data_IF_268086495745
#
_entry.id   IF_268086495745
#
_cell.length_a   1.000
_cell.length_b   1.000
_cell.length_c   1.000
_cell.angle_alpha   90.00
_cell.angle_beta   90.00
_cell.angle_gamma   90.00
#
_symmetry.space_group_name_H-M   'P 1'
#
loop_
_entity.id
_entity.type
_entity.pdbx_description
1 polymer ?
#
# COMPACT_ATOMS: atom_id res chain seq x y z
N UNK A 1 -19.83 -39.89 28.17
CA UNK A 1 -18.44 -39.26 27.24
C UNK A 1 -18.55 -37.87 27.29
N UNK A 2 -17.35 -38.02 28.44
CA UNK A 2 -16.80 -36.53 28.92
C UNK A 2 -15.35 -36.48 29.06
N UNK A 3 -14.70 -35.25 28.73
CA UNK A 3 -12.94 -35.22 28.78
C UNK A 3 -12.43 -35.95 28.21
N UNK A 4 -12.62 -35.81 26.39
CA UNK A 4 -10.88 -35.55 25.84
C UNK A 4 -10.26 -34.52 24.85
N UNK A 5 -11.16 -33.65 25.55
CA UNK A 5 -10.82 -32.21 24.93
C UNK A 5 -9.82 -31.38 25.97
N UNK A 6 -9.68 -31.59 27.17
CA UNK A 6 -9.01 -31.05 28.53
C UNK A 6 -7.52 -32.01 28.59
N UNK A 7 -7.25 -32.98 28.13
CA UNK A 7 -5.87 -33.58 28.42
C UNK A 7 -4.95 -33.15 27.09
N UNK A 8 -5.33 -32.72 25.91
CA UNK A 8 -4.90 -32.07 24.91
C UNK A 8 -3.97 -30.90 25.30
N UNK A 9 -4.72 -29.97 26.11
CA UNK A 9 -3.90 -29.01 26.24
C UNK A 9 -2.78 -28.86 27.59
N UNK A 10 -2.67 -30.21 28.22
CA UNK A 10 -2.34 -29.87 28.90
C UNK A 10 -0.40 -30.36 28.92
N UNK A 11 0.14 -30.86 27.22
CA UNK A 11 1.13 -30.97 27.03
C UNK A 11 1.55 -30.39 26.06
N UNK A 12 0.92 -29.06 25.48
CA UNK A 12 1.64 -28.14 24.76
C UNK A 12 2.91 -27.66 25.38
N UNK A 13 3.87 -27.93 25.09
CA UNK A 13 5.64 -27.68 24.83
C UNK A 13 5.25 -26.09 25.17
N UNK A 14 5.83 -25.76 26.58
CA UNK A 14 5.76 -24.00 26.28
C UNK A 14 6.61 -23.76 25.63
N UNK A 15 6.05 -22.69 24.52
CA UNK A 15 6.67 -22.61 23.40
C UNK A 15 7.42 -21.59 23.28
N UNK A 16 9.35 -22.38 23.58
CA UNK A 16 10.97 -21.78 23.46
C UNK A 16 10.96 -20.30 22.91
N UNK A 17 10.90 -19.07 23.81
CA UNK A 17 11.33 -17.96 23.65
C UNK A 17 11.56 -17.91 21.98
N UNK A 18 12.86 -18.72 21.69
CA UNK A 18 13.47 -18.88 20.71
C UNK A 18 12.64 -18.98 19.01
N UNK A 19 11.15 -20.46 19.49
CA UNK A 19 10.88 -20.42 18.42
C UNK A 19 9.83 -19.68 18.06
N UNK A 20 8.98 -18.93 19.09
CA UNK A 20 8.19 -17.63 19.25
C UNK A 20 9.36 -16.72 18.49
N UNK A 21 10.10 -16.12 18.72
CA UNK A 21 11.47 -15.32 17.70
C UNK A 21 11.01 -15.54 16.43
N UNK A 22 11.18 -16.92 16.16
CA UNK A 22 11.82 -17.54 14.59
C UNK A 22 10.01 -17.22 13.94
N UNK A 23 8.80 -17.21 14.66
CA UNK A 23 7.92 -17.45 14.21
C UNK A 23 7.62 -15.63 14.01
N UNK A 24 8.27 -14.76 14.68
CA UNK A 24 7.83 -13.36 14.75
C UNK A 24 8.76 -12.72 13.50
N UNK A 25 9.99 -13.43 13.23
CA UNK A 25 10.92 -12.96 12.20
C UNK A 25 10.53 -13.14 10.94
N UNK A 26 9.54 -14.39 11.06
CA UNK A 26 9.40 -15.30 9.72
C UNK A 26 8.47 -14.56 9.31
N UNK A 27 7.13 -14.06 10.24
CA UNK A 27 6.22 -13.23 9.84
C UNK A 27 6.81 -11.79 8.77
N UNK A 28 7.35 -10.82 10.09
CA UNK A 28 8.17 -9.92 9.48
C UNK A 28 8.68 -9.68 8.46
N UNK A 29 9.12 -10.41 7.84
CA UNK A 29 9.67 -10.58 6.54
C UNK A 29 8.69 -10.94 5.49
N UNK A 30 7.56 -11.24 5.86
CA UNK A 30 6.07 -11.98 4.63
C UNK A 30 5.72 -10.43 4.47
N UNK A 31 5.58 -9.64 5.79
CA UNK A 31 4.86 -8.31 6.04
C UNK A 31 5.87 -7.33 4.82
N UNK A 32 7.09 -7.25 5.00
CA UNK A 32 7.86 -6.31 4.73
C UNK A 32 8.50 -6.89 2.96
N UNK A 33 7.95 -8.11 3.03
CA UNK A 33 7.88 -8.91 1.21
C UNK A 33 6.47 -8.45 0.58
N UNK A 34 5.37 -8.21 1.48
CA UNK A 34 4.33 -7.79 0.74
C UNK A 34 4.35 -6.28 0.32
N UNK A 35 4.89 -5.34 1.28
CA UNK A 35 5.07 -4.09 1.15
C UNK A 35 6.08 -3.49 -0.02
N UNK A 36 7.01 -4.24 -0.07
CA UNK A 36 8.36 -4.49 -1.31
C UNK A 36 7.37 -5.10 -2.39
N UNK A 37 6.77 -5.51 -2.66
CA UNK A 37 5.60 -6.14 -3.84
C UNK A 37 4.88 -4.70 -3.99
N UNK A 38 4.42 -4.78 -3.15
CA UNK A 38 3.08 -3.58 -3.25
C UNK A 38 4.22 -2.25 -3.78
N UNK A 39 5.61 -1.89 -3.43
CA UNK A 39 6.08 -0.49 -3.97
C UNK A 39 6.98 -0.87 -5.14
N UNK A 40 6.90 -1.92 -5.89
CA UNK A 40 7.27 -2.32 -6.71
C UNK A 40 5.82 -2.31 -7.90
N UNK A 41 4.98 -2.29 -7.64
CA UNK A 41 3.57 -2.17 -7.99
C UNK A 41 3.39 -1.05 -8.31
N UNK A 42 3.03 -0.10 -7.52
CA UNK A 42 2.96 1.38 -7.46
C UNK A 42 4.01 2.31 -8.61
N UNK A 43 5.64 1.53 -8.69
CA UNK A 43 6.81 2.21 -8.67
C UNK A 43 6.51 2.06 -10.33
N UNK A 44 5.88 0.69 -11.07
CA UNK A 44 6.10 0.24 -12.08
C UNK A 44 4.77 1.20 -12.98
N UNK A 45 3.61 0.94 -11.73
CA UNK A 45 2.39 1.92 -12.48
C UNK A 45 2.32 3.48 -12.66
N UNK A 46 3.68 4.10 -11.69
CA UNK A 46 4.00 5.49 -11.69
C UNK A 46 4.90 5.79 -13.13
N UNK A 47 5.98 4.49 -13.70
CA UNK A 47 6.49 4.48 -14.60
C UNK A 47 5.71 4.56 -16.03
N UNK A 48 5.03 3.49 -15.73
CA UNK A 48 3.87 3.01 -16.92
C UNK A 48 2.77 4.73 -17.09
N UNK A 49 2.36 5.60 -16.06
CA UNK A 49 1.89 6.43 -15.97
C UNK A 49 3.08 7.64 -16.99
N UNK A 50 3.85 8.25 -16.79
CA UNK A 50 4.81 8.81 -17.21
C UNK A 50 5.15 8.42 -18.49
N UNK A 51 5.40 7.42 -18.40
CA UNK A 51 5.54 6.39 -20.63
C UNK A 51 4.40 6.95 -21.26
N UNK A 52 3.28 6.72 -20.97
CA UNK A 52 2.19 7.37 -21.34
C UNK A 52 1.97 8.92 -21.57
N UNK A 53 2.55 9.85 -20.47
CA UNK A 53 2.16 11.03 -20.38
C UNK A 53 3.10 11.70 -21.62
N UNK A 54 4.56 11.03 -21.29
CA UNK A 54 5.63 11.23 -22.12
C UNK A 54 5.32 11.17 -23.62
N UNK A 55 4.77 9.95 -23.84
CA UNK A 55 4.19 9.40 -25.45
C UNK A 55 3.14 10.90 -26.16
N UNK A 56 2.08 10.48 -24.96
CA UNK A 56 1.19 11.78 -25.43
C UNK A 56 1.15 13.08 -25.66
N UNK A 57 2.76 13.47 -25.32
CA UNK A 57 3.21 14.60 -24.97
C UNK A 57 3.95 14.96 -26.56
N UNK A 58 4.53 14.02 -26.64
CA UNK A 58 5.23 13.72 -27.97
C UNK A 58 4.53 13.82 -29.16
N UNK A 59 3.57 12.86 -29.06
CA UNK A 59 2.27 12.91 -30.25
C UNK A 59 1.51 13.72 -30.76
N UNK A 60 1.35 14.53 -29.46
CA UNK A 60 0.29 15.63 -29.29
C UNK A 60 0.80 16.93 -29.13
N UNK A 61 2.10 16.99 -29.46
CA UNK A 61 3.01 18.23 -29.02
C UNK A 61 2.07 19.74 -30.06
N UNK A 62 1.33 19.39 -30.73
CA UNK A 62 1.22 20.42 -31.01
C UNK A 62 -0.55 21.26 -30.42
N UNK A 63 -1.20 20.10 -29.69
CA UNK A 63 -1.83 20.46 -28.78
C UNK A 63 -1.86 21.17 -27.94
N UNK A 64 -2.01 22.27 -27.60
CA UNK A 64 -1.30 22.83 -26.22
C UNK A 64 -2.22 22.61 -24.52
N UNK A 65 -3.43 21.97 -24.40
CA UNK A 65 -3.78 21.70 -23.24
C UNK A 65 -3.83 20.13 -23.55
N UNK A 66 -3.37 19.37 -24.35
CA UNK A 66 -2.96 17.80 -24.07
C UNK A 66 -1.24 17.96 -23.38
N UNK A 67 -0.40 18.64 -23.80
CA UNK A 67 0.71 19.30 -23.64
C UNK A 67 0.58 19.61 -22.00
N UNK A 68 -0.20 20.45 -21.72
CA UNK A 68 -0.26 21.57 -20.76
C UNK A 68 -0.65 19.98 -19.67
N UNK A 69 -2.23 19.40 -19.49
CA UNK A 69 -2.30 18.42 -18.81
C UNK A 69 -1.50 17.27 -18.50
N UNK A 70 -0.64 16.83 -19.56
CA UNK A 70 0.61 15.88 -19.09
C UNK A 70 1.46 16.25 -18.35
N UNK A 71 1.51 17.36 -18.79
CA UNK A 71 3.07 18.21 -18.43
C UNK A 71 2.25 18.29 -16.60
N UNK A 72 1.11 18.63 -16.64
CA UNK A 72 1.11 18.70 -14.95
C UNK A 72 0.80 17.68 -14.09
N UNK A 73 0.70 16.40 -15.17
CA UNK A 73 0.43 14.91 -14.23
C UNK A 73 1.78 15.25 -13.79
N UNK A 74 2.89 14.98 -15.00
CA UNK A 74 4.46 14.63 -14.25
C UNK A 74 4.56 15.40 -13.24
N UNK A 75 4.31 16.51 -13.25
CA UNK A 75 5.14 17.95 -12.23
C UNK A 75 4.52 17.63 -10.99
N UNK A 76 3.32 17.04 -10.83
CA UNK A 76 2.35 16.51 -9.91
C UNK A 76 2.30 15.40 -9.17
N UNK A 77 3.19 14.22 -9.99
CA UNK A 77 3.07 13.10 -9.63
C UNK A 77 4.82 12.93 -9.48
N UNK A 78 5.72 13.54 -9.73
CA UNK A 78 6.81 13.77 -9.15
C UNK A 78 7.30 13.97 -7.80
N UNK A 79 6.16 14.57 -7.06
CA UNK A 79 6.84 14.78 -5.17
C UNK A 79 6.06 13.43 -4.78
N UNK A 80 4.91 12.89 -5.86
CA UNK A 80 4.55 11.56 -4.84
C UNK A 80 5.40 10.31 -5.18
N UNK A 81 6.18 10.47 -6.00
CA UNK A 81 7.12 9.55 -6.25
C UNK A 81 8.52 9.74 -5.00
N UNK A 82 8.77 10.69 -5.24
CA UNK A 82 9.88 11.05 -4.11
C UNK A 82 9.66 11.08 -3.32
N UNK A 83 8.33 11.04 -2.07
CA UNK A 83 7.84 10.50 -0.88
C UNK A 83 7.73 9.09 -1.41
N UNK A 84 7.34 8.53 -1.52
CA UNK A 84 7.25 6.51 -2.09
C UNK A 84 9.29 6.27 -1.61
N UNK A 85 9.76 6.76 -2.59
CA UNK A 85 10.90 6.31 -2.69
C UNK A 85 11.98 6.49 -1.55
N UNK A 86 11.55 7.64 -0.81
CA UNK A 86 12.08 8.01 0.86
C UNK A 86 11.44 7.32 1.71
N UNK A 87 10.17 6.64 1.57
CA UNK A 87 10.06 6.09 2.67
C UNK A 87 10.64 4.71 2.30
N UNK A 88 10.23 4.18 1.10
CA UNK A 88 11.49 2.98 0.47
C UNK A 88 13.19 2.56 1.64
N UNK A 89 13.71 3.88 1.23
CA UNK A 89 14.40 3.69 1.48
C UNK A 89 14.60 3.71 3.03
N UNK A 90 13.87 4.55 3.60
CA UNK A 90 14.09 4.35 5.31
C UNK A 90 13.79 2.88 5.62
N UNK A 91 12.44 2.15 5.19
CA UNK A 91 12.53 0.93 5.16
C UNK A 91 13.52 -0.18 5.22
N UNK A 92 14.65 -0.02 4.22
CA UNK A 92 15.85 -0.72 4.07
C UNK A 92 16.87 -0.13 4.68
N UNK A 93 16.93 0.76 5.28
CA UNK A 93 18.02 0.80 5.80
C UNK A 93 18.25 0.43 7.26
N UNK A 94 19.32 -0.49 7.48
CA UNK A 94 19.36 -0.74 9.15
C UNK A 94 19.63 0.27 10.65
N UNK A 95 19.02 0.21 11.31
CA UNK A 95 19.82 1.29 12.35
C UNK A 95 20.56 0.25 12.80
N UNK A 96 21.53 1.01 13.26
CA UNK A 96 22.96 0.35 13.57
C UNK A 96 23.21 -0.04 15.21
N UNK A 97 21.99 0.16 15.61
CA UNK A 97 21.45 -0.34 17.21
C UNK A 97 19.92 -1.37 17.76
N UNK A 98 19.88 -1.38 16.63
CA UNK A 98 18.76 -2.33 16.95
C UNK A 98 18.49 -3.93 17.11
N UNK A 99 19.86 -4.73 17.21
CA UNK A 99 20.48 -5.99 17.39
C UNK A 99 20.90 -6.10 18.87
N UNK A 100 20.50 -5.38 19.82
CA UNK A 100 21.14 -5.45 21.19
C UNK A 100 19.57 -6.45 21.44
N UNK A 101 18.19 -6.10 21.32
CA UNK A 101 16.85 -7.16 21.85
C UNK A 101 15.76 -6.99 20.66
N UNK A 102 15.74 -8.53 20.18
CA UNK A 102 14.78 -8.76 19.54
C UNK A 102 13.55 -8.11 19.38
N UNK A 103 12.82 -8.14 20.75
CA UNK A 103 11.75 -7.33 21.22
C UNK A 103 11.66 -6.15 20.47
N UNK A 104 12.71 -4.87 21.06
CA UNK A 104 13.14 -3.49 20.18
C UNK A 104 12.82 -3.75 18.99
N UNK A 105 14.01 -4.79 18.33
CA UNK A 105 13.95 -4.77 16.39
C UNK A 105 12.31 -4.66 16.04
N UNK A 106 11.45 -5.69 16.80
CA UNK A 106 10.25 -6.41 16.00
C UNK A 106 9.53 -5.04 16.32
N UNK A 107 9.52 -4.53 17.47
CA UNK A 107 8.37 -3.52 17.71
C UNK A 107 8.72 -1.96 16.73
N UNK A 108 9.90 -1.61 16.79
CA UNK A 108 10.60 -0.97 15.90
C UNK A 108 10.05 -1.28 14.09
N UNK A 109 10.33 -2.16 14.01
CA UNK A 109 9.76 -2.77 12.70
C UNK A 109 8.21 -2.51 12.19
N UNK A 110 7.41 -2.71 13.25
CA UNK A 110 6.16 -2.49 13.38
C UNK A 110 5.70 -1.27 13.14
N UNK A 111 6.21 -0.43 13.72
CA UNK A 111 5.82 1.21 14.06
C UNK A 111 6.34 1.40 13.04
N UNK A 112 7.71 1.28 12.06
CA UNK A 112 7.98 1.70 10.41
C UNK A 112 6.83 1.29 9.55
N UNK A 113 6.59 0.00 9.59
CA UNK A 113 5.08 -0.74 8.61
C UNK A 113 3.65 0.10 8.89
N UNK A 114 3.16 -0.01 10.04
CA UNK A 114 2.38 0.95 10.66
C UNK A 114 2.73 2.57 10.18
N UNK A 115 3.42 3.09 10.64
CA UNK A 115 3.63 4.37 9.51
C UNK A 115 3.33 4.70 8.06
N UNK A 116 3.86 3.48 7.13
CA UNK A 116 4.20 3.62 6.09
C UNK A 116 2.33 3.03 5.51
N UNK A 117 2.20 2.44 6.33
CA UNK A 117 0.52 2.02 6.06
C UNK A 117 -0.47 3.13 5.91
N UNK A 118 -0.37 3.99 7.10
CA UNK A 118 -1.25 5.45 6.94
C UNK A 118 -0.77 6.40 6.21
N UNK A 119 0.64 6.41 5.62
CA UNK A 119 0.79 7.10 4.64
C UNK A 119 0.22 6.89 3.24
N UNK A 120 0.73 4.98 3.06
CA UNK A 120 -0.14 4.84 1.83
C UNK A 120 -1.52 4.95 1.67
N UNK A 121 -2.45 5.06 2.79
CA UNK A 121 -3.69 5.34 2.57
C UNK A 121 -4.18 6.43 2.70
N UNK A 122 -3.32 7.60 3.26
CA UNK A 122 -3.66 9.00 2.66
C UNK A 122 -3.24 9.35 1.39
N UNK A 123 -2.07 8.66 1.02
CA UNK A 123 -1.62 8.57 -0.56
C UNK A 123 -2.57 8.19 -1.49
N UNK A 124 -2.80 7.34 -1.55
CA UNK A 124 -3.92 6.62 -2.32
C UNK A 124 -5.11 7.90 -2.42
N UNK A 125 -5.57 8.04 -1.21
CA UNK A 125 -6.73 8.65 -1.29
C UNK A 125 -6.64 10.07 -2.10
N UNK A 126 -5.08 10.77 -2.32
CA UNK A 126 -5.14 11.91 -2.99
C UNK A 126 -4.65 11.56 -4.34
N UNK A 127 -4.01 10.39 -4.82
CA UNK A 127 -3.44 10.43 -5.88
C UNK A 127 -4.72 9.53 -6.73
N UNK A 128 -5.56 8.73 -6.05
CA UNK A 128 -6.99 8.31 -6.97
C UNK A 128 -7.84 9.31 -7.73
N UNK A 129 -8.45 10.29 -6.91
CA UNK A 129 -9.27 11.57 -7.63
C UNK A 129 -8.28 11.95 -8.41
N UNK A 130 -7.18 12.29 -8.40
CA UNK A 130 -6.02 13.02 -9.23
C UNK A 130 -5.98 12.72 -10.36
N UNK A 131 -5.49 11.70 -10.47
CA UNK A 131 -4.58 10.30 -11.54
C UNK A 131 -6.30 10.02 -12.15
N UNK A 132 -7.46 9.64 -11.88
CA UNK A 132 -8.97 9.87 -12.35
C UNK A 132 -9.29 10.82 -13.58
N UNK A 133 -8.81 12.43 -12.83
CA UNK A 133 -9.23 13.30 -13.27
C UNK A 133 -8.22 13.35 -14.74
N UNK A 134 -7.27 13.47 -14.27
CA UNK A 134 -6.31 13.72 -15.13
C UNK A 134 -6.37 12.69 -16.66
N UNK A 135 -6.78 11.34 -15.98
CA UNK A 135 -6.74 9.92 -17.12
C UNK A 135 -8.11 10.63 -18.04
N UNK A 136 -9.26 10.94 -17.46
CA UNK A 136 -10.70 11.20 -18.27
C UNK A 136 -10.31 12.83 -18.98
N UNK A 137 -9.59 13.91 -18.05
CA UNK A 137 -9.24 14.72 -18.77
C UNK A 137 -8.38 14.57 -20.51
N UNK A 138 -7.45 13.53 -20.18
CA UNK A 138 -6.50 13.06 -21.56
C UNK A 138 -7.83 12.11 -22.46
N UNK A 139 -8.28 11.44 -21.93
CA UNK A 139 -9.31 10.83 -22.55
C UNK A 139 -9.91 11.85 -23.64
N UNK A 140 -10.55 12.44 -22.75
CA UNK A 140 -11.90 13.74 -23.81
C UNK A 140 -11.09 14.55 -24.91
N UNK A 141 -10.07 15.20 -24.10
CA UNK A 141 -9.77 16.31 -25.30
C UNK A 141 -8.71 15.41 -26.30
N UNK A 142 -8.59 14.01 -26.22
CA UNK A 142 -8.40 13.36 -27.48
C UNK A 142 -9.07 12.52 -28.13
N UNK A 143 -10.38 12.09 -27.78
CA UNK A 143 -11.27 11.05 -28.34
C UNK A 143 -12.21 11.90 -28.17
N UNK A 144 -12.77 12.78 -28.13
CA UNK A 144 -14.34 13.80 -27.78
C UNK A 144 -13.93 15.11 -28.36
N UNK A 145 -14.80 15.23 -29.88
CA UNK A 145 -14.73 16.37 -30.22
C UNK A 145 -15.42 17.58 -29.05
N UNK A 146 -14.74 18.35 -29.09
CA UNK A 146 -14.72 19.53 -27.80
C UNK A 146 -14.17 19.41 -26.26
N UNK A 147 -13.87 18.41 -26.28
CA UNK A 147 -13.04 18.23 -24.94
C UNK A 147 -13.91 17.95 -24.00
N UNK A 148 -13.60 18.18 -22.45
CA UNK A 148 -14.46 17.99 -21.38
C UNK A 148 -15.19 19.43 -21.27
N UNK A 149 -14.92 20.47 -21.93
CA UNK A 149 -15.73 21.95 -21.51
C UNK A 149 -17.25 21.77 -22.55
N UNK A 150 -17.15 21.04 -23.48
CA UNK A 150 -18.47 20.48 -24.31
C UNK A 150 -19.08 19.60 -23.44
N UNK A 151 -18.59 18.64 -23.10
CA UNK A 151 -19.44 17.06 -22.70
C UNK A 151 -19.28 17.18 -21.07
N UNK A 152 -19.69 18.28 -20.35
CA UNK A 152 -19.44 18.25 -19.17
C UNK A 152 -19.98 17.16 -18.15
N UNK A 153 -20.94 16.56 -18.38
CA UNK A 153 -21.90 15.29 -18.28
C UNK A 153 -21.33 14.37 -18.11
N UNK A 154 -21.17 14.23 -19.88
CA UNK A 154 -20.56 12.80 -19.76
C UNK A 154 -19.30 12.60 -19.27
N UNK A 155 -18.33 13.64 -18.80
CA UNK A 155 -16.90 13.78 -18.42
C UNK A 155 -17.29 13.74 -16.81
N UNK A 156 -18.16 14.00 -16.39
CA UNK A 156 -18.39 13.47 -14.73
C UNK A 156 -18.79 12.29 -14.89
N UNK A 157 -19.81 11.61 -15.62
CA UNK A 157 -20.29 10.19 -15.25
C UNK A 157 -18.80 9.04 -15.73
N UNK A 158 -17.99 9.43 -16.51
CA UNK A 158 -16.80 8.80 -16.63
C UNK A 158 -15.73 8.79 -15.95
N UNK A 159 -16.00 9.71 -15.40
CA UNK A 159 -14.96 10.45 -13.49
C UNK A 159 -15.52 9.83 -12.56
N UNK A 160 -16.88 9.45 -12.66
CA UNK A 160 -17.27 9.09 -11.47
C UNK A 160 -17.20 7.41 -11.37
N UNK A 161 -17.46 6.50 -12.58
CA UNK A 161 -16.80 5.37 -12.79
C UNK A 161 -15.75 4.95 -13.16
N UNK A 162 -14.65 5.89 -13.25
CA UNK A 162 -13.41 5.43 -12.87
C UNK A 162 -12.87 5.53 -11.67
N UNK A 163 -12.66 6.77 -11.24
CA UNK A 163 -12.98 6.82 -9.56
C UNK A 163 -13.73 5.64 -8.46
N UNK A 164 -14.67 5.31 -9.02
CA UNK A 164 -15.33 3.93 -8.18
C UNK A 164 -14.74 2.95 -8.51
N UNK A 165 -14.12 2.55 -9.73
CA UNK A 165 -13.53 1.53 -9.90
C UNK A 165 -11.61 1.41 -9.05
N UNK A 166 -11.70 2.53 -9.66
CA UNK A 166 -10.01 2.99 -8.83
C UNK A 166 -10.06 2.44 -7.20
N UNK A 167 -10.71 3.40 -6.61
CA UNK A 167 -11.79 3.09 -5.19
C UNK A 167 -11.61 1.65 -5.16
N UNK A 168 -12.57 1.12 -5.81
CA UNK A 168 -12.88 -0.46 -5.53
C UNK A 168 -11.79 -1.18 -5.37
N UNK A 169 -10.86 -1.26 -6.05
CA UNK A 169 -9.97 -2.04 -6.76
C UNK A 169 -8.74 -1.86 -4.99
N UNK A 170 -8.65 -0.41 -4.73
CA UNK A 170 -7.43 -0.39 -3.73
C UNK A 170 -8.37 -0.76 -2.56
N UNK A 171 -9.63 -0.53 -2.35
CA UNK A 171 -10.17 -1.02 -0.91
C UNK A 171 -10.06 -2.69 -1.19
N UNK A 172 -10.36 -3.29 -1.98
CA UNK A 172 -9.94 -5.15 -2.36
C UNK A 172 -8.61 -4.96 -2.19
N UNK A 173 -7.78 -4.63 -2.60
CA UNK A 173 -6.23 -4.66 -2.11
C UNK A 173 -6.01 -4.62 -0.68
N UNK A 174 -6.00 -3.32 -0.09
CA UNK A 174 -5.88 -3.25 1.25
C UNK A 174 -6.94 -4.43 2.00
N UNK A 175 -7.64 -4.42 1.65
CA UNK A 175 -8.15 -5.71 2.45
C UNK A 175 -7.46 -7.23 2.99
N UNK A 176 -7.59 -7.50 1.42
CA UNK A 176 -6.33 -8.58 1.35
C UNK A 176 -4.91 -8.98 1.90
N UNK A 177 -4.61 -7.56 1.37
CA UNK A 177 -2.69 -7.57 1.14
C UNK A 177 -1.78 -7.07 3.07
N UNK A 178 -2.97 -5.98 3.60
CA UNK A 178 -2.77 -5.51 4.74
C UNK A 178 -3.21 -6.06 5.90
N UNK A 179 -5.08 -5.42 5.98
CA UNK A 179 -5.95 -5.87 7.09
C UNK A 179 -5.68 -7.43 7.83
N UNK A 180 -6.19 -8.62 6.52
CA UNK A 180 -6.01 -9.80 7.12
C UNK A 180 -4.63 -10.08 8.11
N UNK A 181 -3.34 -9.45 6.98
CA UNK A 181 -2.26 -10.02 8.21
C UNK A 181 -2.21 -9.53 9.38
N UNK A 182 -2.68 -7.92 8.92
CA UNK A 182 -2.59 -7.29 10.60
C UNK A 182 -3.36 -7.66 11.76
N UNK A 183 -4.42 -8.06 11.66
CA UNK A 183 -5.40 -8.85 12.36
C UNK A 183 -4.71 -10.43 13.09
N UNK A 184 -4.33 -10.87 11.69
CA UNK A 184 -3.65 -12.15 12.26
C UNK A 184 -2.26 -11.63 12.92
N UNK A 185 -1.91 -10.71 13.17
CA UNK A 185 -0.63 -10.64 14.51
C UNK A 185 -1.26 -10.83 15.23
N UNK A 186 -2.46 -9.21 15.72
CA UNK A 186 -3.11 -9.11 16.12
C UNK A 186 -3.55 -10.22 17.53
N UNK A 187 -4.59 -11.18 16.76
CA UNK A 187 -5.19 -12.41 17.47
C UNK A 187 -3.60 -13.16 18.25
N UNK A 188 -2.59 -13.39 17.79
CA UNK A 188 -1.66 -14.33 17.94
C UNK A 188 -0.65 -13.46 19.12
N UNK A 189 -0.49 -12.10 19.22
CA UNK A 189 -0.27 -11.16 20.21
C UNK A 189 -1.27 -11.91 21.93
N UNK A 190 -2.86 -11.18 21.28
CA UNK A 190 -3.49 -11.67 21.93
C UNK A 190 -3.31 -12.94 22.61
N UNK A 191 -2.84 -13.93 22.28
CA UNK A 191 -2.99 -15.12 22.65
C UNK A 191 -1.67 -15.93 23.57
N UNK A 192 -0.54 -14.39 22.95
CA UNK A 192 0.85 -15.11 24.16
C UNK A 192 0.31 -14.20 25.29
N UNK A 193 -0.07 -13.02 24.82
CA UNK A 193 -0.02 -12.35 26.65
C UNK A 193 -1.52 -13.22 27.29
N UNK A 194 -2.28 -13.93 27.10
CA UNK A 194 -2.83 -14.53 27.61
C UNK A 194 -2.81 -15.60 28.41
N UNK A 195 -1.39 -16.35 27.32
CA UNK A 195 -0.56 -17.31 28.19
C UNK A 195 0.22 -17.28 29.22
N UNK A 196 1.07 -15.93 29.11
CA UNK A 196 1.86 -15.13 30.11
C UNK A 196 1.35 -15.01 31.18
N UNK A 197 0.28 -14.33 31.62
CA UNK A 197 -0.77 -14.33 32.76
C UNK A 197 -1.73 -15.61 33.53
N UNK A 198 -1.38 -16.45 32.31
CA UNK A 198 -1.78 -17.78 33.02
C UNK A 198 -0.39 -18.88 33.68
N UNK A 199 0.48 -18.48 33.22
CA UNK A 199 1.72 -19.26 33.73
C UNK A 199 2.08 -18.46 35.05
N UNK A 200 1.70 -17.71 35.96
CA UNK A 200 2.18 -16.71 37.06
C UNK A 200 0.61 -16.86 38.13
#
# INVERSE_FOLDING_TARGET
MKNTWNDARENQPAISRDELDAVLRARLRREQSAVTKYFWGSFFYQNLMYAFALNAIIRFWHETQVVILCAGFIVLYVPFTVLLLKRYKAMHTPRAHASQHVQQYVSHQHAVLQRFFRFKQRFEWAAIPLSSLFIVGVIFELYVDGGVQHHLAAAALVYGLVLTAFVTAVVLENKKRFIEPLRQLEMIRQEMAMTETASH
#
